data_IF_215164413630
#
_entry.id   IF_215164413630
#
_cell.length_a   1.000
_cell.length_b   1.000
_cell.length_c   1.000
_cell.angle_alpha   90.00
_cell.angle_beta   90.00
_cell.angle_gamma   90.00
#
_symmetry.space_group_name_H-M   'P 1'
#
loop_
_entity.id
_entity.type
_entity.pdbx_description
1 polymer ?
#
# COMPACT_ATOMS: atom_id res chain seq x y z
N UNK A 1 8.12 8.91 13.42
CA UNK A 1 8.45 8.43 11.89
C UNK A 1 7.50 7.17 11.75
N UNK A 2 7.34 7.14 10.55
CA UNK A 2 6.69 6.13 9.65
C UNK A 2 7.63 4.66 9.65
N UNK A 3 7.41 3.51 10.54
CA UNK A 3 8.31 2.76 10.10
C UNK A 3 7.45 1.84 9.00
N UNK A 4 8.18 1.55 8.17
CA UNK A 4 7.93 0.55 6.84
C UNK A 4 7.73 -0.58 6.82
N UNK A 5 6.53 -1.10 6.19
CA UNK A 5 6.05 -2.48 6.27
C UNK A 5 7.88 -3.63 6.18
N UNK A 6 7.38 -4.42 6.50
CA UNK A 6 8.55 -5.67 6.23
C UNK A 6 8.04 -5.90 4.87
N UNK A 7 8.79 -6.06 4.21
CA UNK A 7 8.54 -6.43 2.55
C UNK A 7 9.46 -7.83 2.36
N UNK A 8 8.83 -8.67 1.77
CA UNK A 8 9.89 -9.67 0.96
C UNK A 8 10.81 -8.63 -0.12
N UNK A 9 12.11 -9.39 -0.16
CA UNK A 9 12.68 -8.83 -1.60
C UNK A 9 11.56 -8.64 -3.24
N UNK A 10 10.88 -9.95 -3.23
CA UNK A 10 10.16 -10.15 -4.37
C UNK A 10 8.99 -8.81 -4.33
N UNK A 11 8.00 -8.85 -3.21
CA UNK A 11 7.57 -7.61 -3.28
C UNK A 11 7.93 -6.31 -3.09
N UNK A 12 9.23 -6.29 -2.46
CA UNK A 12 9.94 -4.72 -3.03
C UNK A 12 10.47 -4.39 -4.98
N UNK A 13 10.55 -5.63 -5.03
CA UNK A 13 11.07 -5.17 -6.24
C UNK A 13 9.98 -4.73 -7.50
N UNK A 14 8.64 -5.71 -7.16
CA UNK A 14 7.53 -5.09 -7.82
C UNK A 14 6.64 -3.78 -7.28
N UNK A 15 7.28 -3.61 -6.03
CA UNK A 15 6.69 -2.17 -5.69
C UNK A 15 7.36 -1.11 -6.60
N UNK A 16 8.90 -1.26 -6.70
CA UNK A 16 9.42 -0.46 -7.21
C UNK A 16 9.37 -0.64 -8.93
N UNK A 17 8.13 -1.63 -9.38
CA UNK A 17 8.11 -1.79 -11.22
C UNK A 17 6.33 -1.20 -10.86
N UNK A 18 5.88 -0.74 -9.79
CA UNK A 18 4.18 -0.59 -10.21
C UNK A 18 4.74 1.28 -10.17
N UNK A 19 5.91 1.78 -9.11
CA UNK A 19 6.56 3.40 -8.63
C UNK A 19 6.72 3.41 -10.02
N UNK A 20 7.06 2.72 -10.89
CA UNK A 20 8.06 3.09 -12.15
C UNK A 20 7.00 3.51 -13.35
N UNK A 21 5.90 2.53 -13.22
CA UNK A 21 4.88 2.12 -14.36
C UNK A 21 3.94 3.50 -13.84
N UNK A 22 3.67 4.35 -12.42
CA UNK A 22 3.39 5.58 -12.28
C UNK A 22 4.25 6.76 -12.81
N UNK A 23 5.50 6.08 -13.49
CA UNK A 23 6.19 7.86 -13.83
C UNK A 23 6.82 8.10 -12.77
N UNK A 24 6.38 8.08 -11.33
CA UNK A 24 7.44 8.36 -10.36
C UNK A 24 8.54 8.63 -10.60
N UNK A 25 9.57 10.03 -10.38
CA UNK A 25 10.87 10.32 -10.39
C UNK A 25 10.90 10.72 -8.97
N UNK A 26 11.28 10.45 -7.73
CA UNK A 26 11.48 10.91 -7.16
C UNK A 26 13.02 11.87 -7.16
N UNK A 27 13.01 13.23 -6.49
CA UNK A 27 13.84 14.19 -6.45
C UNK A 27 14.81 14.14 -4.90
N UNK A 28 14.07 13.72 -4.21
CA UNK A 28 14.76 14.00 -2.60
C UNK A 28 14.45 12.60 -2.03
N UNK A 29 15.15 12.05 -1.36
CA UNK A 29 14.80 11.31 0.34
C UNK A 29 13.71 11.50 1.03
N UNK A 30 12.63 10.38 1.64
CA UNK A 30 11.55 10.80 1.97
C UNK A 30 10.72 11.03 1.54
N UNK A 31 10.71 11.59 -0.17
CA UNK A 31 9.66 11.84 -0.44
C UNK A 31 8.48 10.49 -0.48
N UNK A 32 6.89 11.02 -0.45
CA UNK A 32 5.41 10.06 -0.22
C UNK A 32 4.69 10.04 -1.42
N UNK A 33 4.03 9.17 -1.82
CA UNK A 33 3.24 9.09 -2.43
C UNK A 33 1.98 8.24 -2.32
N UNK A 34 0.99 8.41 -2.75
CA UNK A 34 -0.11 7.33 -2.68
C UNK A 34 -0.13 6.52 -4.28
N UNK A 35 -0.06 5.65 -4.28
CA UNK A 35 -0.19 4.99 -5.47
C UNK A 35 -1.85 4.16 -5.60
N UNK A 36 -2.76 4.34 -6.34
CA UNK A 36 -3.45 3.87 -6.80
C UNK A 36 -3.71 2.92 -7.68
N UNK A 37 -3.63 1.65 -7.20
CA UNK A 37 -2.84 0.28 -7.97
C UNK A 37 -5.35 -0.26 -8.25
N UNK A 38 -5.26 -0.45 -9.58
CA UNK A 38 -6.70 -0.37 -10.08
C UNK A 38 -6.24 -1.95 -11.19
N UNK A 39 -6.66 -3.38 -10.52
CA UNK A 39 -6.00 -4.14 -11.25
C UNK A 39 -7.47 -4.56 -12.14
N UNK A 40 -7.23 -4.98 -13.57
CA UNK A 40 -7.74 -5.29 -14.45
C UNK A 40 -8.78 -6.13 -14.58
N UNK A 41 -9.77 -6.56 -13.11
CA UNK A 41 -10.60 -7.38 -12.67
C UNK A 41 -12.01 -6.59 -12.27
N UNK A 42 -13.11 -7.05 -12.53
CA UNK A 42 -14.38 -6.04 -12.01
C UNK A 42 -14.64 -6.70 -10.55
N UNK A 43 -13.72 -7.25 -10.22
CA UNK A 43 -13.82 -8.39 -8.77
C UNK A 43 -13.40 -7.60 -7.72
N UNK A 44 -11.63 -7.08 -8.07
CA UNK A 44 -10.87 -6.09 -7.07
C UNK A 44 -10.80 -4.92 -7.38
N UNK A 45 -11.13 -4.25 -5.82
CA UNK A 45 -11.12 -2.64 -5.98
C UNK A 45 -9.59 -1.91 -6.25
N UNK A 46 -9.63 -0.99 -6.44
CA UNK A 46 -8.36 -0.16 -6.21
C UNK A 46 -7.71 -0.22 -4.81
N UNK A 47 -6.87 -1.11 -5.21
CA UNK A 47 -5.96 -0.88 -3.86
C UNK A 47 -4.83 0.75 -3.71
N UNK A 48 -4.61 1.33 -2.61
CA UNK A 48 -3.93 2.33 -2.35
C UNK A 48 -2.83 2.11 -1.75
N UNK A 49 -1.77 2.28 -2.00
CA UNK A 49 -0.58 2.15 -1.45
C UNK A 49 0.69 3.10 -0.93
N UNK A 50 0.89 3.46 0.86
CA UNK A 50 1.32 4.74 0.71
C UNK A 50 3.12 4.55 0.87
N UNK A 51 3.76 4.70 -0.37
CA UNK A 51 5.14 4.67 -0.43
C UNK A 51 5.99 5.68 -0.01
N UNK A 52 7.52 5.30 0.04
CA UNK A 52 8.28 6.72 0.86
C UNK A 52 9.38 6.25 -0.63
N UNK A 53 10.58 7.21 -0.70
CA UNK A 53 10.91 6.97 -1.44
C UNK A 53 12.68 6.90 -0.22
N UNK A 54 13.62 5.84 -0.18
CA UNK A 54 14.83 6.04 1.03
C UNK A 54 15.71 6.62 0.47
N UNK A 55 15.98 7.24 -0.74
CA UNK A 55 16.95 7.80 -1.07
C UNK A 55 17.77 6.29 -2.57
N UNK A 56 17.29 5.15 -2.13
CA UNK A 56 18.17 4.17 -2.83
C UNK A 56 17.01 2.92 -3.23
N UNK A 57 15.83 2.95 -2.62
CA UNK A 57 14.57 2.17 -2.87
C UNK A 57 13.61 2.59 -2.17
N UNK A 58 12.27 1.81 -3.07
CA UNK A 58 11.04 2.49 -2.38
C UNK A 58 10.76 1.60 -0.92
N UNK A 59 9.84 2.01 -0.29
CA UNK A 59 9.39 1.55 1.12
C UNK A 59 7.94 1.85 1.15
N UNK A 60 7.35 0.63 1.77
CA UNK A 60 6.02 0.65 1.71
C UNK A 60 5.43 1.16 3.02
N UNK A 61 4.74 2.14 2.99
CA UNK A 61 4.29 2.76 4.48
C UNK A 61 2.80 2.31 4.95
N UNK A 62 2.39 2.54 4.16
CA UNK A 62 0.44 1.77 4.47
C UNK A 62 0.30 1.31 3.25
N UNK A 63 -1.10 0.17 3.00
CA UNK A 63 -2.15 -0.41 2.46
C UNK A 63 -3.13 -0.34 2.46
N UNK A 64 -3.95 -0.13 1.60
CA UNK A 64 -5.31 -0.35 2.26
C UNK A 64 -6.02 -0.53 0.52
N UNK A 65 -7.35 -1.31 0.35
CA UNK A 65 -8.45 -1.48 -0.26
C UNK A 65 -9.65 -1.04 0.08
N UNK A 66 -9.92 -0.36 1.36
CA UNK A 66 -11.17 -0.32 1.90
C UNK A 66 -11.41 1.19 0.95
N UNK A 67 -12.58 1.05 0.98
CA UNK A 67 -13.38 2.56 0.55
C UNK A 67 -12.96 3.49 1.96
N UNK A 68 -13.21 5.37 1.26
CA UNK A 68 -13.27 5.92 2.15
C UNK A 68 -14.70 5.59 3.31
N UNK A 69 -14.28 5.53 4.58
CA UNK A 69 -14.99 4.54 6.03
C UNK A 69 -16.40 4.35 5.79
N UNK A 70 -17.48 5.11 5.25
CA UNK A 70 -18.53 4.91 4.96
C UNK A 70 -19.25 3.57 4.16
N UNK A 71 -18.31 3.12 3.70
CA UNK A 71 -18.87 1.54 2.68
C UNK A 71 -18.51 0.67 3.96
N UNK A 72 -17.82 0.69 5.27
CA UNK A 72 -17.11 -0.87 6.10
C UNK A 72 -18.65 -1.47 6.39
N UNK A 73 -19.45 -1.10 6.54
CA UNK A 73 -20.48 -2.10 6.57
C UNK A 73 -21.06 -2.87 5.69
N UNK A 74 -20.20 -3.16 4.49
CA UNK A 74 -20.76 -4.32 3.58
C UNK A 74 -19.79 -5.76 3.89
N UNK A 75 -20.52 -6.94 3.96
CA UNK A 75 -19.29 -8.18 3.93
C UNK A 75 -18.44 -8.62 3.06
N UNK A 76 -17.32 -8.09 3.27
CA UNK A 76 -16.22 -7.55 1.93
C UNK A 76 -15.38 -7.92 2.23
N UNK A 77 -13.63 -8.42 1.64
CA UNK A 77 -12.61 -8.50 1.69
C UNK A 77 -11.68 -7.16 2.06
N UNK A 78 -11.99 -6.39 2.66
CA UNK A 78 -11.09 -5.18 2.95
C UNK A 78 -9.95 -5.34 3.73
N UNK A 79 -8.70 -4.78 3.58
CA UNK A 79 -7.61 -4.12 4.52
C UNK A 79 -7.19 -3.04 4.58
N UNK A 80 -6.64 -2.65 5.84
CA UNK A 80 -6.15 -0.96 5.94
C UNK A 80 -4.82 -1.61 7.29
N UNK A 81 -3.60 -1.18 6.63
CA UNK A 81 -2.39 -1.32 7.49
C UNK A 81 -1.59 0.00 7.80
N UNK A 82 -1.87 0.84 8.88
CA UNK A 82 -1.04 1.41 9.15
C UNK A 82 -0.71 1.86 10.37
N UNK A 83 0.79 1.19 10.20
CA UNK A 83 1.77 1.17 11.69
C UNK A 83 1.73 2.32 12.32
N UNK A 84 1.44 3.52 11.68
CA UNK A 84 1.83 5.07 12.55
C UNK A 84 0.08 5.34 13.15
N UNK A 85 -0.64 4.94 12.95
CA UNK A 85 -2.61 5.12 13.80
C UNK A 85 -2.69 3.66 13.96
N UNK A 86 -1.92 2.72 14.18
CA UNK A 86 -1.88 1.27 14.49
C UNK A 86 -3.34 0.65 13.89
N UNK A 87 -3.49 0.84 13.01
CA UNK A 87 -4.90 0.55 12.62
C UNK A 87 -4.64 -0.68 11.00
N UNK A 88 -5.45 -1.72 12.09
CA UNK A 88 -4.35 -3.09 11.51
C UNK A 88 -6.10 -3.90 10.99
N UNK A 89 -6.70 -3.56 9.89
CA UNK A 89 -7.98 -3.98 9.84
C UNK A 89 -8.30 -4.84 8.54
N UNK A 90 -8.65 -6.09 8.89
CA UNK A 90 -9.32 -6.53 8.07
C UNK A 90 -10.96 -6.84 7.95
N UNK A 91 -11.92 -6.30 6.69
CA UNK A 91 -13.24 -6.23 7.02
C UNK A 91 -13.90 -7.52 7.50
N UNK A 92 -14.66 -7.30 8.13
CA UNK A 92 -15.53 -8.69 8.31
C UNK A 92 -14.95 -9.24 9.55
N UNK A 93 -12.94 -9.77 9.81
CA UNK A 93 -12.31 -10.08 10.84
C UNK A 93 -12.06 -9.42 11.94
N UNK A 94 -12.18 -8.03 11.94
CA UNK A 94 -11.78 -7.32 13.21
C UNK A 94 -10.43 -6.77 13.19
N UNK A 95 -9.71 -6.29 14.07
CA UNK A 95 -7.89 -6.15 13.76
C UNK A 95 -7.21 -7.46 13.54
N UNK A 96 -6.80 -7.49 12.52
CA UNK A 96 -5.30 -8.24 12.79
C UNK A 96 -4.53 -8.05 13.65
N UNK A 97 -4.03 -9.66 14.18
CA UNK A 97 -3.45 -9.96 15.56
C UNK A 97 -1.67 -9.08 15.21
N UNK A 98 -1.13 -8.27 15.68
CA UNK A 98 0.36 -7.61 15.21
C UNK A 98 1.09 -8.98 14.79
N UNK A 99 1.28 -10.32 15.14
CA UNK A 99 2.04 -11.25 15.19
C UNK A 99 1.54 -11.91 13.78
N UNK A 100 0.57 -11.53 13.29
CA UNK A 100 -0.42 -12.31 11.77
C UNK A 100 0.26 -11.42 11.27
N UNK A 101 0.07 -9.82 11.46
CA UNK A 101 0.47 -8.76 10.53
C UNK A 101 1.44 -9.15 9.08
N UNK A 102 2.59 -9.87 9.33
CA UNK A 102 3.34 -10.16 7.97
C UNK A 102 3.17 -11.33 7.83
N UNK A 103 2.05 -12.32 7.43
CA UNK A 103 1.53 -13.39 7.16
C UNK A 103 0.33 -12.77 6.32
N UNK A 104 -0.44 -11.72 7.03
CA UNK A 104 -1.33 -11.43 6.22
C UNK A 104 -1.00 -10.18 4.91
N UNK A 105 0.06 -9.49 5.48
CA UNK A 105 0.42 -8.60 4.14
C UNK A 105 1.39 -9.38 3.21
N UNK A 106 1.96 -10.68 3.31
CA UNK A 106 2.50 -11.31 2.11
C UNK A 106 1.73 -11.70 1.43
N UNK A 107 0.37 -12.59 2.11
CA UNK A 107 -0.30 -13.43 0.97
C UNK A 107 -0.77 -12.08 0.01
N UNK A 108 -1.55 -10.82 0.82
CA UNK A 108 -2.35 -9.87 0.51
C UNK A 108 -1.13 -9.62 -0.93
N UNK A 109 -0.10 -9.12 -0.81
CA UNK A 109 0.84 -8.91 -1.90
C UNK A 109 1.32 -9.56 -3.28
N UNK A 110 1.57 -11.11 -2.72
CA UNK A 110 1.44 -11.77 -3.61
C UNK A 110 0.02 -12.02 -4.34
N UNK A 111 -0.91 -12.16 -3.75
CA UNK A 111 -2.05 -12.38 -4.26
C UNK A 111 -2.61 -10.83 -5.35
N UNK A 112 -2.20 -10.20 -4.78
CA UNK A 112 -2.26 -8.70 -5.61
C UNK A 112 -1.12 -8.45 -6.68
N UNK A 113 -0.05 -9.12 -6.57
CA UNK A 113 1.24 -9.38 -7.38
C UNK A 113 0.56 -9.84 -8.49
N UNK A 114 0.25 -11.05 -8.07
CA UNK A 114 -0.24 -12.25 -9.30
C UNK A 114 -1.08 -11.76 -10.00
N UNK A 115 -2.32 -11.09 -9.62
CA UNK A 115 -3.49 -10.64 -10.74
C UNK A 115 -3.03 -9.07 -11.07
N UNK A 116 -2.09 -8.79 -10.87
CA UNK A 116 -1.37 -7.45 -11.29
C UNK A 116 -0.76 -7.86 -12.25
N UNK A 117 0.26 -8.74 -12.51
CA UNK A 117 0.83 -9.49 -13.77
C UNK A 117 -0.08 -10.59 -14.56
N UNK A 118 -1.01 -10.95 -14.61
CA UNK A 118 -1.85 -12.37 -15.49
C UNK A 118 -2.94 -11.06 -16.15
N UNK A 119 -2.90 -10.03 -15.74
CA UNK A 119 -4.33 -9.20 -16.08
C UNK A 119 -3.68 -7.93 -16.22
N UNK A 120 -2.98 -7.47 -15.76
CA UNK A 120 -2.81 -6.20 -15.88
C UNK A 120 -3.67 -5.51 -14.98
N UNK A 121 -3.16 -3.68 -14.63
CA UNK A 121 -3.50 -3.21 -14.14
C UNK A 121 -3.29 -1.62 -14.28
N UNK A 122 -4.14 -0.73 -13.78
CA UNK A 122 -4.10 0.81 -14.22
C UNK A 122 -3.27 1.65 -13.06
N UNK A 123 -2.48 2.42 -12.99
CA UNK A 123 -2.37 3.30 -11.53
C UNK A 123 -1.84 4.27 -12.06
N UNK A 124 -2.26 5.25 -10.88
CA UNK A 124 -2.25 6.55 -10.41
C UNK A 124 -1.58 6.68 -9.38
N UNK A 125 -0.77 8.17 -9.60
CA UNK A 125 0.06 8.75 -8.83
C UNK A 125 -0.32 9.69 -7.87
N UNK A 126 -0.18 10.10 -6.23
CA UNK A 126 -1.03 11.78 -6.10
C UNK A 126 0.20 11.79 -4.84
N UNK A 127 1.28 13.29 -4.95
CA UNK A 127 2.50 13.35 -4.26
C UNK A 127 1.87 14.19 -2.98
N UNK A 128 2.19 13.07 -1.60
CA UNK A 128 1.87 13.42 -0.59
C UNK A 128 2.95 14.48 -0.79
N UNK A 129 2.29 16.07 -0.20
CA UNK A 129 3.08 17.44 0.46
C UNK A 129 3.97 16.63 1.39
N UNK A 130 5.21 17.42 1.52
CA UNK A 130 5.96 17.34 2.39
C UNK A 130 5.65 17.89 3.50
N UNK A 131 4.64 17.90 4.24
CA UNK A 131 4.43 18.59 5.53
C UNK A 131 5.73 18.35 6.13
N UNK A 132 6.93 19.46 5.65
CA UNK A 132 8.16 19.78 6.98
C UNK A 132 6.86 19.45 8.48
N UNK A 133 7.56 18.44 9.11
CA UNK A 133 7.11 18.64 10.48
C UNK A 133 8.12 19.94 11.23
N UNK A 134 7.52 21.14 11.02
CA UNK A 134 7.83 21.86 12.26
C UNK A 134 7.10 20.85 13.32
N UNK A 135 8.08 20.59 14.29
CA UNK A 135 7.70 20.15 15.67
C UNK A 135 9.54 19.87 16.25
N UNK A 136 9.68 20.98 17.00
CA UNK A 136 11.40 20.64 17.84
C UNK A 136 11.02 19.60 18.35
#
# INVERSE_FOLDING_TARGET
MSQELALSHYSRQWLGQVAANAKITPTRSSQRWLLHLTPDSPHIRTVTLQVRWSGVQWQLLTISNADDGRTMSQPRYEICIDPKRNCFWHCQAGPVPLTEQPRVLASFLADLQRICIHRGYAVESDPIADKESEDD
#
